data_IF_180636637447
#
_entry.id   IF_180636637447
#
_cell.length_a   1.000
_cell.length_b   1.000
_cell.length_c   1.000
_cell.angle_alpha   90.00
_cell.angle_beta   90.00
_cell.angle_gamma   90.00
#
_symmetry.space_group_name_H-M   'P 1'
#
loop_
_entity.id
_entity.type
_entity.pdbx_description
1 polymer ?
#
# COMPACT_ATOMS: atom_id res chain seq x y z
N UNK A 1 7.28 -6.09 10.07
CA UNK A 1 7.13 -4.78 9.75
C UNK A 1 5.74 -4.13 10.79
N UNK A 2 5.55 -3.01 11.19
CA UNK A 2 4.21 -2.47 11.97
C UNK A 2 3.33 -3.05 10.56
N UNK A 3 2.04 -3.17 11.68
CA UNK A 3 0.78 -3.97 11.10
C UNK A 3 1.00 -5.26 9.98
N UNK A 4 1.78 -5.96 10.42
CA UNK A 4 2.06 -7.33 9.67
C UNK A 4 1.96 -7.62 8.22
N UNK A 5 2.48 -6.10 7.65
CA UNK A 5 2.27 -6.12 6.04
C UNK A 5 2.73 -6.20 4.90
N UNK A 6 4.32 -6.52 5.41
CA UNK A 6 5.27 -7.91 5.20
C UNK A 6 6.20 -8.53 5.62
N UNK A 7 6.53 -9.46 5.51
CA UNK A 7 7.45 -9.94 6.23
C UNK A 7 8.96 -9.33 6.41
N UNK A 8 9.53 -8.95 7.64
CA UNK A 8 10.73 -8.77 7.43
C UNK A 8 12.05 -9.39 8.53
N UNK A 9 13.01 -9.35 7.74
CA UNK A 9 13.85 -9.17 8.95
C UNK A 9 14.06 -8.20 9.71
N UNK A 10 15.09 -8.66 10.76
CA UNK A 10 14.95 -7.77 12.04
C UNK A 10 15.83 -6.77 11.11
N UNK A 11 15.20 -5.49 11.98
CA UNK A 11 16.21 -4.29 11.52
C UNK A 11 15.72 -3.89 9.86
N UNK A 12 14.81 -4.45 9.32
CA UNK A 12 14.52 -4.93 7.55
C UNK A 12 13.95 -3.65 7.46
N UNK A 13 13.94 -2.39 6.20
CA UNK A 13 12.96 -1.87 5.92
C UNK A 13 12.34 -2.54 4.71
N UNK A 14 11.14 -1.85 3.73
CA UNK A 14 10.59 -2.05 2.81
C UNK A 14 10.04 -0.61 2.14
N UNK A 15 9.69 -0.29 0.98
CA UNK A 15 9.20 0.57 0.66
C UNK A 15 7.56 -0.59 -0.16
N UNK A 16 6.82 0.77 0.15
CA UNK A 16 5.13 -0.09 -0.10
C UNK A 16 4.78 1.22 -1.26
N UNK A 17 3.82 0.44 -2.04
CA UNK A 17 2.82 1.11 -2.85
C UNK A 17 1.78 0.62 -3.60
N UNK A 18 1.01 1.33 -3.87
CA UNK A 18 -0.36 0.73 -4.58
C UNK A 18 -0.65 1.10 -5.81
N UNK A 19 -1.31 0.42 -6.84
CA UNK A 19 -1.67 1.01 -7.89
C UNK A 19 -3.19 1.17 -7.77
N UNK A 20 -3.34 2.30 -8.34
CA UNK A 20 -5.05 2.44 -8.66
C UNK A 20 -5.83 2.22 -9.93
N UNK A 21 -6.11 0.37 -9.75
CA UNK A 21 -6.72 -0.02 -10.76
C UNK A 21 -7.84 0.79 -11.64
N UNK A 22 -8.81 1.70 -10.36
CA UNK A 22 -9.85 2.71 -11.39
C UNK A 22 -9.40 3.20 -12.61
N UNK A 23 -8.28 4.11 -12.39
CA UNK A 23 -7.61 5.09 -12.97
C UNK A 23 -7.24 4.14 -14.92
N UNK A 24 -7.27 2.60 -14.59
CA UNK A 24 -6.76 1.87 -15.45
C UNK A 24 -8.75 1.61 -16.45
N UNK A 25 -9.30 1.74 -15.88
CA UNK A 25 -10.55 1.67 -16.46
C UNK A 25 -10.56 2.42 -17.97
N UNK A 26 -11.37 1.50 -18.93
CA UNK A 26 -11.53 2.42 -20.41
C UNK A 26 -13.17 3.40 -20.53
N UNK A 27 -13.29 3.84 -21.05
CA UNK A 27 -15.14 4.33 -20.62
C UNK A 27 -15.98 3.05 -21.07
N UNK A 28 -15.52 1.85 -21.74
CA UNK A 28 -16.30 0.89 -21.88
C UNK A 28 -16.30 -0.14 -20.27
N UNK A 29 -15.71 0.81 -18.98
CA UNK A 29 -15.47 -0.66 -17.98
C UNK A 29 -14.50 -1.55 -18.30
N UNK A 30 -13.65 -1.76 -19.54
CA UNK A 30 -12.60 -2.26 -19.12
C UNK A 30 -11.65 -2.03 -18.97
N UNK A 31 -10.57 -3.11 -18.45
CA UNK A 31 -9.19 -2.65 -17.85
C UNK A 31 -7.93 -2.69 -19.17
N UNK A 32 -7.09 -1.46 -18.75
CA UNK A 32 -6.38 -1.56 -19.91
C UNK A 32 -5.28 -1.89 -19.71
N UNK A 33 -4.82 -3.20 -19.80
CA UNK A 33 -3.74 -3.93 -19.17
C UNK A 33 -2.18 -3.02 -20.04
N UNK A 34 -2.02 -2.50 -20.98
CA UNK A 34 -0.90 -2.06 -21.56
C UNK A 34 -0.42 -0.97 -20.63
N UNK A 35 -1.70 0.13 -20.22
CA UNK A 35 -1.57 1.28 -19.44
C UNK A 35 -0.85 0.75 -18.29
N UNK A 36 -1.79 -0.39 -17.52
CA UNK A 36 -1.51 -0.86 -16.19
C UNK A 36 0.07 -1.47 -15.79
N UNK A 37 0.45 -2.27 -16.93
CA UNK A 37 1.50 -3.30 -16.91
C UNK A 37 2.88 -1.96 -16.95
N UNK A 38 2.38 -0.39 -17.54
CA UNK A 38 3.70 0.73 -17.66
C UNK A 38 3.44 1.15 -16.44
N UNK A 39 2.29 1.35 -15.87
CA UNK A 39 2.49 2.08 -14.34
C UNK A 39 3.05 0.72 -13.19
N UNK A 40 2.61 -0.02 -13.54
CA UNK A 40 3.78 -0.95 -12.53
C UNK A 40 4.99 -0.84 -12.48
N UNK A 41 5.64 -1.09 -14.11
CA UNK A 41 7.03 -1.18 -14.24
C UNK A 41 7.66 0.37 -13.65
N UNK A 42 6.94 1.37 -13.74
CA UNK A 42 7.03 2.87 -13.02
C UNK A 42 7.23 2.35 -11.53
N UNK A 43 5.97 2.49 -11.25
CA UNK A 43 6.06 1.88 -10.02
C UNK A 43 6.95 1.37 -8.79
N UNK A 44 7.79 -0.02 -9.66
CA UNK A 44 8.65 -0.64 -9.08
C UNK A 44 9.95 -0.17 -9.28
N UNK A 45 10.24 0.53 -10.40
CA UNK A 45 11.23 1.66 -10.24
C UNK A 45 11.28 2.92 -9.26
N UNK A 46 10.29 3.72 -9.06
CA UNK A 46 10.10 4.45 -7.89
C UNK A 46 10.84 3.68 -6.93
N UNK A 47 9.69 3.07 -6.61
CA UNK A 47 10.15 2.16 -5.16
C UNK A 47 11.67 1.90 -4.75
N UNK A 48 12.09 0.99 -6.08
CA UNK A 48 13.37 0.88 -5.97
C UNK A 48 14.53 2.05 -6.06
N UNK A 49 14.45 3.18 -5.90
CA UNK A 49 14.89 4.37 -6.20
C UNK A 49 14.41 5.14 -4.75
N UNK A 50 13.31 4.93 -4.24
CA UNK A 50 13.23 5.11 -2.91
C UNK A 50 13.51 4.50 -1.75
N UNK A 51 14.37 3.70 -1.98
CA UNK A 51 15.14 3.09 -1.85
C UNK A 51 16.82 3.80 -1.22
N UNK A 52 17.23 3.82 -2.21
CA UNK A 52 18.65 4.49 -1.93
C UNK A 52 18.37 5.61 -1.69
N UNK A 53 17.08 6.78 -1.61
CA UNK A 53 17.37 8.26 -1.43
C UNK A 53 16.41 7.97 0.43
N UNK A 54 16.38 6.78 0.49
CA UNK A 54 16.05 7.26 2.11
C UNK A 54 16.73 7.42 2.99
N UNK A 55 16.68 8.15 4.19
CA UNK A 55 17.47 7.92 5.46
C UNK A 55 16.78 6.88 6.27
N UNK A 56 17.50 6.52 7.13
CA UNK A 56 17.40 5.77 7.94
C UNK A 56 17.99 5.47 9.28
N UNK A 57 16.40 5.37 10.42
CA UNK A 57 17.55 5.49 11.91
C UNK A 57 18.33 5.06 12.35
N UNK A 58 19.09 3.84 12.06
CA UNK A 58 20.27 3.06 11.98
C UNK A 58 21.03 2.69 11.30
N UNK A 59 22.38 2.59 11.30
CA UNK A 59 23.05 2.34 10.04
C UNK A 59 22.79 0.22 9.87
N UNK A 60 22.82 -0.17 10.68
CA UNK A 60 21.93 -1.48 10.45
C UNK A 60 20.81 -1.60 9.38
N UNK A 61 19.89 -0.54 9.62
CA UNK A 61 18.67 -0.56 8.99
C UNK A 61 18.80 -0.38 7.48
N UNK A 62 20.12 0.75 7.31
CA UNK A 62 20.06 0.84 6.40
C UNK A 62 21.19 0.03 5.21
N UNK A 63 21.52 -0.77 5.90
CA UNK A 63 22.47 -1.52 5.16
C UNK A 63 21.87 -2.75 5.03
N UNK A 64 20.59 -3.44 5.55
CA UNK A 64 20.12 -4.55 5.25
C UNK A 64 18.94 -4.06 4.65
N UNK A 65 17.99 -3.20 4.28
CA UNK A 65 16.97 -2.69 3.72
C UNK A 65 17.74 -2.78 2.43
N UNK A 66 18.86 -1.64 1.82
CA UNK A 66 19.83 -1.63 0.98
C UNK A 66 20.31 -3.09 0.34
N UNK A 67 20.32 -3.80 0.97
CA UNK A 67 20.95 -5.18 1.04
C UNK A 67 19.52 -6.44 0.08
N UNK A 68 18.55 -6.07 0.49
CA UNK A 68 17.39 -7.13 0.53
C UNK A 68 17.21 -6.61 -0.86
N UNK A 69 16.79 -4.67 -0.75
CA UNK A 69 16.31 -4.03 -1.51
C UNK A 69 14.70 -4.43 -1.50
N UNK A 70 14.17 -4.66 -0.39
CA UNK A 70 12.74 -5.44 -0.82
C UNK A 70 11.41 -3.91 -1.04
N UNK A 71 10.47 -4.67 -2.01
CA UNK A 71 9.44 -3.39 -1.92
C UNK A 71 7.74 -4.15 -1.98
N UNK A 72 6.89 -3.87 -1.99
CA UNK A 72 5.71 -4.45 -2.14
C UNK A 72 4.90 -3.32 -3.06
N UNK A 73 4.39 -3.89 -3.87
CA UNK A 73 3.32 -3.04 -4.77
C UNK A 73 2.17 -4.05 -4.78
N UNK A 74 1.28 -3.35 -4.08
CA UNK A 74 -0.62 -3.66 -3.99
C UNK A 74 -1.39 -2.77 -4.98
N UNK A 75 -2.38 -3.36 -4.90
CA UNK A 75 -3.75 -2.56 -6.01
C UNK A 75 -4.80 -1.95 -4.55
N UNK A 76 -5.15 -1.03 -5.33
CA UNK A 76 -6.46 -0.42 -4.72
C UNK A 76 -7.25 -0.01 -5.43
N UNK A 77 -9.08 0.23 -5.46
CA UNK A 77 -9.61 0.05 -6.69
C UNK A 77 -10.57 -1.16 -6.60
N UNK A 78 -10.23 -2.08 -5.74
CA UNK A 78 -10.58 -2.97 -6.63
C UNK A 78 -12.19 -3.26 -7.03
N UNK A 79 -13.12 -2.62 -5.55
CA UNK A 79 -14.79 -2.30 -5.57
C UNK A 79 -15.09 -1.35 -6.99
N UNK A 80 -14.52 -1.08 -7.24
CA UNK A 80 -14.42 0.62 -8.43
C UNK A 80 -14.39 -0.67 -9.81
N UNK A 81 -13.27 -1.58 -9.97
CA UNK A 81 -13.23 -2.17 -11.36
C UNK A 81 -14.67 -3.19 -11.10
N UNK A 82 -14.80 -4.27 -10.08
CA UNK A 82 -15.78 -4.97 -9.69
C UNK A 82 -17.14 -4.34 -9.72
N UNK A 83 -17.76 -3.48 -9.64
CA UNK A 83 -18.80 -2.62 -10.11
C UNK A 83 -19.16 -1.91 -11.43
N UNK A 84 -17.93 -1.59 -11.97
CA UNK A 84 -17.68 -1.44 -13.60
C UNK A 84 -18.07 -2.50 -14.39
N UNK A 85 -18.07 -3.78 -14.22
CA UNK A 85 -18.14 -5.09 -14.47
C UNK A 85 -19.32 -5.72 -14.05
N UNK A 86 -20.01 -5.00 -13.50
CA UNK A 86 -21.52 -5.22 -12.77
C UNK A 86 -21.05 -6.67 -11.65
N UNK A 87 -20.18 -6.69 -11.16
CA UNK A 87 -19.79 -8.04 -10.51
C UNK A 87 -20.13 -8.26 -9.23
N UNK A 88 -20.62 -8.84 -8.12
CA UNK A 88 -21.18 -8.32 -6.44
C UNK A 88 -19.76 -9.06 -6.01
N UNK A 89 -19.11 -8.24 -5.03
CA UNK A 89 -17.97 -8.49 -4.16
C UNK A 89 -17.90 -9.99 -3.57
N UNK A 90 -18.78 -10.53 -3.03
CA UNK A 90 -18.77 -11.95 -2.42
C UNK A 90 -18.74 -13.12 -3.59
N UNK A 91 -18.77 -12.93 -4.95
CA UNK A 91 -18.89 -13.82 -6.11
C UNK A 91 -17.63 -14.41 -6.00
N UNK A 92 -17.82 -15.66 -6.72
CA UNK A 92 -16.54 -16.28 -7.25
C UNK A 92 -16.10 -15.67 -8.12
N UNK A 93 -16.88 -14.84 -8.89
CA UNK A 93 -16.27 -14.09 -10.40
C UNK A 93 -15.81 -13.07 -9.91
N UNK A 94 -15.83 -12.35 -8.52
CA UNK A 94 -15.29 -11.14 -8.00
C UNK A 94 -13.86 -11.95 -7.77
N UNK A 95 -13.98 -12.82 -6.76
CA UNK A 95 -12.52 -13.93 -6.68
C UNK A 95 -11.41 -13.97 -7.53
N UNK A 96 -12.19 -14.39 -8.82
CA UNK A 96 -11.36 -15.17 -10.13
C UNK A 96 -10.66 -13.88 -10.48
N UNK A 97 -11.44 -12.39 -10.47
CA UNK A 97 -11.17 -11.35 -11.33
C UNK A 97 -9.86 -10.69 -10.31
N UNK A 98 -9.86 -10.64 -9.10
CA UNK A 98 -9.04 -10.19 -8.11
C UNK A 98 -7.81 -11.23 -8.25
N UNK A 99 -8.01 -12.29 -8.47
CA UNK A 99 -6.70 -13.33 -8.57
C UNK A 99 -6.23 -12.91 -9.64
N UNK A 100 -6.60 -12.63 -10.96
CA UNK A 100 -5.85 -12.37 -12.46
C UNK A 100 -5.17 -11.42 -12.10
N UNK A 101 -5.56 -9.86 -11.24
CA UNK A 101 -5.61 -8.74 -11.46
C UNK A 101 -3.84 -9.18 -10.62
N UNK A 102 -3.92 -9.79 -9.45
CA UNK A 102 -3.04 -10.31 -8.60
C UNK A 102 -2.05 -10.49 -9.56
N UNK A 103 -2.14 -11.81 -10.24
CA UNK A 103 -1.36 -12.46 -11.11
C UNK A 103 -0.63 -11.57 -12.07
N UNK A 104 -1.91 -10.62 -12.77
CA UNK A 104 -1.03 -9.73 -13.52
C UNK A 104 0.42 -8.86 -13.31
N UNK A 105 -0.24 -8.16 -11.71
CA UNK A 105 0.59 -7.25 -10.82
C UNK A 105 2.27 -8.21 -10.73
N UNK A 106 1.73 -9.47 -10.13
CA UNK A 106 2.92 -9.99 -9.58
C UNK A 106 4.06 -10.39 -10.85
N UNK A 107 3.28 -10.55 -11.98
CA UNK A 107 3.97 -10.73 -13.55
C UNK A 107 4.84 -10.03 -13.76
N UNK A 108 4.03 -8.55 -13.83
CA UNK A 108 4.60 -7.43 -14.54
C UNK A 108 5.57 -6.41 -13.40
N UNK A 109 5.59 -6.67 -12.27
CA UNK A 109 6.30 -6.22 -11.49
C UNK A 109 7.44 -6.97 -11.15
N UNK A 110 7.98 -8.40 -11.24
CA UNK A 110 8.93 -9.44 -11.02
C UNK A 110 9.67 -8.88 -12.89
N UNK A 111 8.58 -9.04 -13.66
CA UNK A 111 9.70 -8.45 -14.92
C UNK A 111 10.22 -7.22 -14.97
N UNK A 112 9.62 -6.30 -14.53
CA UNK A 112 10.29 -4.81 -14.20
C UNK A 112 11.42 -5.12 -13.41
N UNK A 113 11.82 -5.72 -12.23
CA UNK A 113 12.73 -6.10 -11.22
C UNK A 113 13.88 -6.98 -11.65
N UNK A 114 13.55 -7.68 -12.57
CA UNK A 114 14.46 -8.09 -13.65
C UNK A 114 15.06 -7.42 -14.62
N UNK A 115 14.21 -6.15 -15.15
CA UNK A 115 14.73 -5.25 -16.00
C UNK A 115 15.48 -4.26 -15.53
N UNK A 116 15.60 -3.91 -13.97
CA UNK A 116 16.36 -3.32 -13.55
C UNK A 116 17.53 -4.05 -13.13
N UNK A 117 17.05 -5.36 -12.50
CA UNK A 117 18.99 -6.17 -12.40
C UNK A 117 19.49 -6.03 -13.42
N UNK A 118 18.78 -6.35 -14.50
CA UNK A 118 20.24 -6.13 -15.96
C UNK A 118 20.61 -4.90 -16.15
N UNK A 119 20.11 -3.88 -15.64
CA UNK A 119 20.96 -2.21 -15.75
C UNK A 119 21.76 -1.91 -14.26
N UNK A 120 21.23 -2.21 -13.16
CA UNK A 120 22.03 -1.97 -11.77
C UNK A 120 22.39 -3.06 -10.96
N UNK A 121 22.36 -4.45 -11.63
CA UNK A 121 22.38 -5.61 -10.57
C UNK A 121 21.48 -5.84 -9.71
N UNK A 122 21.76 -7.32 -9.64
CA UNK A 122 20.48 -7.95 -8.45
C UNK A 122 20.51 -7.01 -7.40
N UNK A 123 19.73 -7.45 -6.59
CA UNK A 123 20.02 -7.00 -4.72
C UNK A 123 20.52 -7.54 -4.55
N UNK A 124 21.70 -7.28 -3.09
CA UNK A 124 23.52 -7.38 -3.02
C UNK A 124 23.32 -9.15 -2.44
N UNK A 125 22.04 -9.81 -1.42
CA UNK A 125 22.05 -10.37 -0.74
C UNK A 125 21.10 -11.81 -1.64
N UNK A 126 21.18 -11.42 -3.19
CA UNK A 126 20.45 -12.25 -4.07
C UNK A 126 20.95 -13.37 -4.14
N UNK A 127 22.57 -14.08 -4.04
CA UNK A 127 23.72 -15.74 -4.13
C UNK A 127 23.39 -16.05 -2.60
N UNK A 128 22.96 -15.17 -1.59
CA UNK A 128 22.28 -16.20 -0.41
C UNK A 128 20.96 -16.24 -0.19
N UNK A 129 20.28 -15.75 -1.16
CA UNK A 129 18.77 -15.75 -1.67
C UNK A 129 18.29 -17.39 -2.06
N UNK A 130 16.60 -18.15 -1.26
CA UNK A 130 16.46 -18.54 -1.80
C UNK A 130 16.08 -18.75 -3.73
N UNK A 131 16.20 -17.47 -3.96
CA UNK A 131 15.78 -16.78 -5.59
C UNK A 131 17.00 -17.46 -6.44
N UNK A 132 18.23 -17.52 -5.88
CA UNK A 132 19.95 -17.80 -6.45
C UNK A 132 19.13 -18.48 -7.83
N UNK A 133 18.65 -19.73 -7.50
CA UNK A 133 18.47 -20.74 -8.75
C UNK A 133 17.15 -19.43 -9.68
N UNK A 134 17.15 -18.80 -9.84
CA UNK A 134 16.29 -18.11 -10.85
C UNK A 134 16.69 -17.14 -11.43
N UNK A 135 15.85 -16.28 -12.56
CA UNK A 135 15.65 -15.36 -13.18
C UNK A 135 16.70 -13.85 -12.02
N UNK A 136 17.76 -13.24 -12.35
CA UNK A 136 17.88 -12.19 -11.25
C UNK A 136 17.31 -11.29 -11.49
N UNK A 137 16.89 -10.71 -10.29
CA UNK A 137 16.29 -9.64 -9.51
C UNK A 137 16.73 -8.44 -9.12
N UNK A 138 16.25 -6.80 -8.84
CA UNK A 138 17.17 -5.97 -8.31
C UNK A 138 16.07 -6.15 -7.08
N UNK A 139 14.93 -6.31 -7.04
CA UNK A 139 14.43 -6.49 -5.15
C UNK A 139 13.92 -7.64 -4.94
N UNK A 140 14.11 -8.49 -3.90
CA UNK A 140 14.01 -9.64 -3.24
C UNK A 140 12.63 -10.18 -2.93
N UNK A 141 11.38 -8.89 -2.82
CA UNK A 141 10.21 -9.03 -3.24
C UNK A 141 9.75 -7.73 -3.34
N UNK A 142 8.67 -7.94 -4.53
CA UNK A 142 7.84 -6.78 -5.88
C UNK A 142 6.30 -6.75 -4.81
N UNK A 143 5.72 -7.83 -4.51
CA UNK A 143 4.48 -7.07 -4.23
C UNK A 143 3.60 -7.72 -2.78
N UNK A 144 2.88 -6.77 -2.33
CA UNK A 144 2.57 -6.75 -0.91
C UNK A 144 1.26 -6.03 -1.08
N UNK A 145 0.39 -6.32 -0.46
CA UNK A 145 -1.74 -5.57 -0.80
C UNK A 145 -1.57 -5.23 0.46
N UNK A 146 -1.49 -3.87 1.18
CA UNK A 146 -1.74 -2.90 1.87
C UNK A 146 -2.83 -2.31 2.01
N UNK A 147 -4.24 -1.80 2.75
CA UNK A 147 -4.58 -0.91 2.50
C UNK A 147 -3.92 0.30 2.84
N UNK A 148 -4.16 1.71 2.23
CA UNK A 148 -3.74 3.06 2.67
C UNK A 148 -4.81 3.79 2.70
N UNK A 149 -6.03 3.71 3.22
CA UNK A 149 -6.75 4.70 3.26
C UNK A 149 -6.31 6.33 2.98
N UNK A 150 -5.67 7.01 3.48
CA UNK A 150 -4.89 8.41 3.09
C UNK A 150 -4.54 8.49 0.74
N UNK A 151 -3.90 7.57 1.10
CA UNK A 151 -3.60 7.09 -0.21
C UNK A 151 -4.86 7.32 -1.42
N UNK A 152 -5.84 5.96 -0.97
CA UNK A 152 -7.14 5.80 -1.24
C UNK A 152 -8.29 6.80 -0.96
N UNK A 153 -8.57 7.63 -0.52
CA UNK A 153 -8.99 8.79 -0.18
C UNK A 153 -8.76 10.19 -1.05
N UNK A 154 -7.55 10.20 -1.13
CA UNK A 154 -6.70 11.31 -2.47
C UNK A 154 -7.38 11.05 -3.69
N UNK A 155 -6.94 9.96 -3.77
CA UNK A 155 -7.51 8.71 -5.19
C UNK A 155 -9.09 8.97 -5.57
N UNK A 156 -9.72 8.69 -4.47
CA UNK A 156 -11.41 9.11 -4.55
C UNK A 156 -11.82 7.16 -4.85
N UNK A 157 -11.14 5.94 -4.70
CA UNK A 157 -11.38 4.93 -4.57
C UNK A 157 -11.37 3.76 -3.26
N UNK A 158 -11.67 2.77 -3.16
CA UNK A 158 -11.12 2.07 -2.13
C UNK A 158 -9.96 1.42 -1.70
N UNK A 159 -9.59 1.30 -0.41
CA UNK A 159 -8.62 1.42 0.00
C UNK A 159 -8.37 -0.59 -0.43
N UNK A 160 -6.70 -0.63 -0.78
CA UNK A 160 -6.70 -2.00 -1.10
C UNK A 160 -7.71 -2.92 -1.73
N UNK A 161 -7.81 -3.92 -1.57
CA UNK A 161 -9.01 -4.70 -1.99
C UNK A 161 -10.69 -4.75 -0.87
N UNK A 162 -10.52 -3.83 -0.28
CA UNK A 162 -11.77 -3.49 0.39
C UNK A 162 -12.98 -3.58 -0.30
N UNK A 163 -13.49 -3.92 0.52
CA UNK A 163 -15.54 -3.68 -0.71
C UNK A 163 -15.83 -2.28 -0.49
N UNK A 164 -16.53 -1.79 -0.92
CA UNK A 164 -17.48 -0.54 -0.89
C UNK A 164 -18.80 -0.62 -0.06
N UNK A 165 -19.08 -1.85 0.41
CA UNK A 165 -20.23 -2.50 0.82
C UNK A 165 -20.16 -3.28 2.12
N UNK A 166 -20.96 -3.62 2.76
CA UNK A 166 -21.23 -4.58 4.23
C UNK A 166 -20.89 -5.83 3.31
N UNK A 167 -19.78 -6.78 3.40
CA UNK A 167 -19.96 -7.57 3.26
C UNK A 167 -19.57 -9.20 4.70
N UNK A 168 -19.57 -10.13 4.13
CA UNK A 168 -19.15 -11.16 5.33
C UNK A 168 -17.85 -11.62 5.66
N UNK A 169 -17.16 -11.62 6.86
CA UNK A 169 -15.90 -11.92 7.25
C UNK A 169 -15.21 -12.97 5.94
N UNK A 170 -15.75 -14.09 6.12
CA UNK A 170 -15.53 -15.10 5.32
C UNK A 170 -15.16 -14.64 3.72
N UNK A 171 -16.29 -14.09 3.48
CA UNK A 171 -16.21 -13.14 2.11
C UNK A 171 -14.82 -13.02 1.83
N UNK A 172 -14.36 -11.71 3.08
CA UNK A 172 -12.99 -10.81 3.29
C UNK A 172 -12.25 -11.96 3.02
N UNK A 173 -12.10 -13.16 3.84
CA UNK A 173 -11.20 -13.89 4.16
C UNK A 173 -10.81 -15.09 2.83
N UNK A 174 -11.67 -15.10 2.24
CA UNK A 174 -12.05 -15.86 0.71
C UNK A 174 -11.12 -14.71 -0.36
N UNK A 175 -11.66 -13.39 -0.03
CA UNK A 175 -10.95 -12.71 -1.32
C UNK A 175 -9.82 -12.16 -1.19
N UNK A 176 -9.13 -12.04 0.30
CA UNK A 176 -7.78 -12.17 0.70
C UNK A 176 -6.88 -13.72 0.11
N UNK A 177 -7.80 -14.13 0.44
CA UNK A 177 -6.73 -15.92 -0.25
C UNK A 177 -6.72 -15.77 -1.59
N UNK A 178 -7.65 -15.39 -2.71
CA UNK A 178 -7.72 -15.11 -3.93
C UNK A 178 -6.10 -14.24 -4.16
N UNK A 179 -6.37 -13.01 -3.98
CA UNK A 179 -5.13 -12.37 -4.26
C UNK A 179 -3.72 -12.78 -3.52
N UNK A 180 -3.92 -13.51 -2.22
CA UNK A 180 -2.85 -14.18 -1.89
C UNK A 180 -1.66 -15.15 -2.43
N UNK A 181 -2.70 -15.47 -3.50
CA UNK A 181 -1.65 -16.68 -4.26
C UNK A 181 -1.05 -16.63 -5.21
N UNK A 182 -1.47 -14.59 -5.72
CA UNK A 182 0.10 -14.27 -6.56
C UNK A 182 0.73 -12.97 -5.72
N UNK A 183 0.58 -12.79 -4.50
CA UNK A 183 1.41 -11.90 -4.00
C UNK A 183 2.65 -12.42 -2.98
N UNK A 184 4.00 -11.81 -3.29
CA UNK A 184 5.24 -12.25 -2.70
C UNK A 184 5.28 -12.16 -0.88
N UNK A 185 4.79 -10.78 -0.80
CA UNK A 185 4.91 -10.22 0.89
C UNK A 185 2.82 -10.71 1.46
N UNK A 186 2.53 -10.22 2.25
CA UNK A 186 1.27 -10.51 3.57
C UNK A 186 0.22 -9.50 2.14
N UNK A 187 -0.93 -10.21 1.85
CA UNK A 187 -2.29 -9.69 1.50
C UNK A 187 -2.88 -8.96 2.80
N UNK A 188 -3.47 -7.88 3.35
CA UNK A 188 -3.85 -7.33 4.61
C UNK A 188 -5.20 -6.77 4.08
N UNK A 189 -5.98 -7.04 5.18
CA UNK A 189 -7.24 -6.78 5.06
C UNK A 189 -8.18 -6.89 6.00
N UNK A 190 -8.70 -5.64 6.88
CA UNK A 190 -8.97 -5.61 7.79
C UNK A 190 -10.43 -6.54 8.01
N UNK A 191 -10.87 -7.74 8.73
CA UNK A 191 -11.73 -8.45 8.93
C UNK A 191 -12.73 -7.74 10.21
N UNK A 192 -13.75 -8.62 10.04
CA UNK A 192 -14.62 -7.55 11.16
C UNK A 192 -14.87 -8.88 11.61
N UNK A 193 -14.55 -8.89 12.98
CA UNK A 193 -14.55 -10.33 13.65
C UNK A 193 -15.43 -9.38 15.11
N UNK A 194 -17.19 -10.36 15.53
CA UNK A 194 -17.48 -10.11 16.30
C UNK A 194 -17.40 -10.46 17.82
N UNK A 195 -16.34 -11.71 17.90
CA UNK A 195 -16.04 -12.63 18.88
C UNK A 195 -14.76 -13.05 18.58
N UNK A 196 -14.15 -13.60 19.82
CA UNK A 196 -12.57 -14.49 19.83
C UNK A 196 -13.01 -15.72 19.26
N UNK A 197 -14.09 -15.97 19.19
CA UNK A 197 -14.33 -17.82 18.63
C UNK A 197 -14.53 -17.45 16.93
N UNK A 198 -14.90 -16.28 16.98
CA UNK A 198 -15.58 -16.31 15.07
C UNK A 198 -14.22 -15.67 14.67
N UNK A 199 -13.35 -15.27 15.32
CA UNK A 199 -11.83 -14.85 14.73
C UNK A 199 -10.63 -16.13 14.81
N UNK A 200 -11.28 -16.94 15.34
CA UNK A 200 -10.55 -18.29 15.55
C UNK A 200 -10.86 -19.10 14.56
N UNK A 201 -11.89 -19.03 14.40
CA UNK A 201 -12.44 -19.41 12.95
C UNK A 201 -11.89 -18.88 11.36
N UNK A 202 -12.36 -17.81 11.36
CA UNK A 202 -11.52 -16.86 10.43
C UNK A 202 -10.24 -17.05 10.36
N UNK A 203 -9.26 -16.90 11.43
CA UNK A 203 -8.10 -17.36 11.37
C UNK A 203 -8.18 -19.00 11.00
N UNK A 204 -8.64 -19.96 11.27
CA UNK A 204 -8.48 -21.17 10.75
C UNK A 204 -8.78 -21.37 9.31
N UNK A 205 -9.96 -20.83 8.67
CA UNK A 205 -10.22 -20.83 7.20
C UNK A 205 -9.16 -19.94 6.73
N UNK A 206 -8.48 -19.01 6.78
CA UNK A 206 -6.99 -18.10 6.12
C UNK A 206 -6.09 -19.27 6.35
N UNK A 207 -5.66 -19.49 7.61
CA UNK A 207 -4.54 -20.73 7.25
C UNK A 207 -5.14 -21.75 5.80
N UNK A 208 -6.10 -22.54 6.17
CA UNK A 208 -6.46 -23.37 5.15
C UNK A 208 -6.30 -23.07 4.26
N UNK A 209 -6.90 -21.60 3.53
CA UNK A 209 -6.93 -21.17 2.21
C UNK A 209 -5.83 -20.65 1.44
N UNK A 210 -4.54 -20.96 2.96
CA UNK A 210 -2.71 -19.94 2.31
C UNK A 210 -2.86 -18.53 2.41
N UNK A 211 -3.66 -17.92 3.62
CA UNK A 211 -3.64 -17.04 3.60
C UNK A 211 -2.02 -16.55 4.85
N UNK A 212 -0.96 -16.10 4.32
CA UNK A 212 -0.14 -15.99 5.22
C UNK A 212 0.03 -15.29 6.36
N UNK A 213 -1.44 -14.34 6.52
CA UNK A 213 -1.84 -13.63 7.64
C UNK A 213 -3.36 -13.02 8.14
N UNK A 214 -3.58 -13.04 8.99
CA UNK A 214 -5.10 -12.89 9.42
C UNK A 214 -5.15 -11.75 10.42
N UNK A 215 -5.44 -10.43 9.48
CA UNK A 215 -6.20 -9.25 11.00
C UNK A 215 -7.64 -9.72 10.88
N UNK A 216 -7.80 -9.71 12.12
CA UNK A 216 -9.76 -9.65 12.44
C UNK A 216 -9.37 -8.64 13.81
N UNK A 217 -9.99 -7.20 13.46
CA UNK A 217 -10.67 -6.47 14.17
C UNK A 217 -11.58 -7.13 15.05
N UNK A 218 -11.44 -7.59 16.61
CA UNK A 218 -12.90 -8.04 17.51
C UNK A 218 -13.05 -6.55 17.99
N UNK A 219 -14.43 -6.27 17.79
CA UNK A 219 -15.06 -5.20 18.28
C UNK A 219 -15.64 -6.06 19.48
N UNK A 220 -14.89 -6.26 20.16
CA UNK A 220 -15.46 -6.72 21.73
C UNK A 220 -15.20 -5.37 22.90
N UNK A 221 -16.30 -4.90 23.58
CA UNK A 221 -16.11 -3.61 24.73
C UNK A 221 -14.83 -4.28 25.31
N UNK A 222 -14.13 -3.26 25.13
CA UNK A 222 -12.95 -4.04 26.15
C UNK A 222 -13.38 -3.24 27.36
N UNK A 223 -13.59 -4.67 28.87
CA UNK A 223 -14.08 -4.14 30.46
C UNK A 223 -12.93 -3.48 30.54
N UNK A 224 -13.25 -1.96 30.61
CA UNK A 224 -12.23 -1.42 31.15
C UNK A 224 -11.85 -1.96 32.40
N UNK A 225 -11.05 -2.71 33.46
CA UNK A 225 -10.87 -2.47 34.55
C UNK A 225 -11.24 -1.91 35.79
N UNK A 226 -12.36 -2.17 36.44
CA UNK A 226 -12.60 -0.69 37.27
C UNK A 226 -11.61 -0.04 38.26
N UNK A 227 -10.26 -0.28 38.17
CA UNK A 227 -9.09 0.65 38.84
C UNK A 227 -8.87 1.75 37.84
N UNK A 228 -9.42 1.35 36.66
CA UNK A 228 -9.18 2.16 35.56
C UNK A 228 -9.97 3.12 35.22
N UNK A 229 -11.31 2.84 35.41
CA UNK A 229 -12.52 3.79 35.52
C UNK A 229 -12.46 5.21 36.09
N UNK A 230 -12.00 5.21 37.14
CA UNK A 230 -11.69 6.14 37.66
C UNK A 230 -10.02 7.35 37.41
N UNK A 231 -9.54 6.72 36.66
CA UNK A 231 -8.49 7.49 35.94
C UNK A 231 -9.22 8.26 34.54
N UNK A 232 -10.08 7.93 34.18
CA UNK A 232 -10.75 8.90 32.51
C UNK A 232 -10.70 10.04 33.43
N UNK A 233 -9.25 11.04 32.17
CA UNK A 233 -9.37 12.60 32.67
C UNK A 233 -11.26 12.76 32.47
N UNK A 234 -12.04 14.00 33.67
CA UNK A 234 -13.33 14.03 33.52
C UNK A 234 -12.96 15.79 31.72
N UNK A 235 -13.70 14.78 30.82
CA UNK A 235 -13.72 14.92 29.25
C UNK A 235 -14.71 15.95 29.79
N UNK A 236 -14.49 17.94 30.07
CA UNK A 236 -14.64 18.64 29.76
C UNK A 236 -15.10 18.50 28.42
N UNK A 237 -16.53 18.31 28.01
CA UNK A 237 -16.92 18.89 26.97
C UNK A 237 -17.09 20.35 27.02
N UNK A 238 -15.72 21.25 26.83
CA UNK A 238 -15.28 22.45 26.00
C UNK A 238 -16.11 22.24 24.27
N UNK A 239 -17.39 23.04 24.31
CA UNK A 239 -18.26 23.16 23.13
C UNK A 239 -17.12 23.83 22.83
N UNK A 240 -16.29 23.26 21.89
CA UNK A 240 -15.26 23.85 21.27
C UNK A 240 -16.10 24.85 20.17
N UNK A 241 -16.58 25.94 20.14
CA UNK A 241 -17.71 26.94 19.07
C UNK A 241 -16.23 26.76 17.67
N UNK A 242 -17.41 26.57 16.76
CA UNK A 242 -16.11 26.31 15.24
C UNK A 242 -15.56 27.65 15.36
N UNK A 243 -14.19 27.81 15.56
CA UNK A 243 -13.28 28.43 15.36
C UNK A 243 -13.27 28.63 14.01
N UNK A 244 -13.60 29.69 13.37
CA UNK A 244 -13.24 29.62 12.18
C UNK A 244 -12.19 30.06 11.55
N UNK A 245 -12.26 28.88 10.18
CA UNK A 245 -10.61 28.56 9.88
C UNK A 245 -9.67 30.17 9.83
N UNK A 246 -8.81 30.23 10.48
CA UNK A 246 -7.57 31.40 10.99
C UNK A 246 -7.09 30.81 9.52
N UNK A 247 -6.94 31.68 8.71
CA UNK A 247 -6.56 32.27 7.23
C UNK A 247 -5.39 31.30 7.48
N UNK A 248 -5.10 29.80 6.47
CA UNK A 248 -4.23 28.48 6.63
C UNK A 248 -3.14 29.78 6.05
N UNK A 249 -1.81 30.05 6.68
CA UNK A 249 -0.50 30.73 6.29
C UNK A 249 -0.19 30.38 4.86
N UNK A 250 -0.60 30.79 3.64
CA UNK A 250 -0.28 30.76 2.74
C UNK A 250 0.82 30.89 2.26
N UNK A 251 2.16 30.05 2.64
CA UNK A 251 3.55 29.72 2.24
C UNK A 251 3.36 30.16 0.81
N UNK A 252 4.04 31.23 0.67
CA UNK A 252 4.08 31.59 -1.13
C UNK A 252 4.47 30.74 -1.74
N UNK A 253 3.93 29.87 -2.58
CA UNK A 253 5.21 29.02 -2.94
C UNK A 253 5.95 29.33 -3.98
N UNK A 254 7.30 28.80 -3.93
CA UNK A 254 8.65 29.37 -4.99
C UNK A 254 8.19 29.48 -6.28
N UNK A 255 8.19 30.87 -6.75
CA UNK A 255 8.23 31.58 -7.95
C UNK A 255 8.70 30.33 -8.79
N UNK A 256 9.93 29.70 -8.42
CA UNK A 256 11.39 29.29 -9.24
C UNK A 256 11.72 27.76 -8.47
N UNK A 257 12.12 27.12 -9.57
CA UNK A 257 12.59 25.89 -8.94
C UNK A 257 13.93 25.62 -8.60
N UNK A 258 13.97 25.13 -7.26
CA UNK A 258 14.79 24.95 -6.17
C UNK A 258 15.90 23.99 -7.00
N UNK A 259 16.28 23.65 -8.13
CA UNK A 259 16.55 22.47 -8.94
C UNK A 259 17.45 23.31 -9.67
N UNK A 260 17.33 23.78 -10.37
CA UNK A 260 17.74 24.90 -11.75
C UNK A 260 17.57 25.84 -11.92
N UNK A 261 17.03 26.75 -10.93
CA UNK A 261 16.46 28.17 -10.86
C UNK A 261 15.57 28.92 -11.98
N UNK A 262 14.82 28.24 -12.70
CA UNK A 262 13.63 28.71 -13.49
C UNK A 262 12.50 28.62 -12.95
N UNK A 263 11.77 29.79 -14.10
CA UNK A 263 10.29 30.27 -13.41
C UNK A 263 9.61 28.62 -13.48
N UNK A 264 8.25 28.84 -12.29
CA UNK A 264 7.60 27.59 -12.45
C UNK A 264 6.27 28.11 -12.72
N UNK A 265 5.37 27.49 -13.62
CA UNK A 265 4.36 27.65 -14.14
C UNK A 265 3.04 27.39 -13.32
N UNK A 266 2.06 28.19 -12.97
CA UNK A 266 1.15 27.72 -12.15
C UNK A 266 0.20 27.06 -13.02
N UNK A 267 0.26 25.30 -13.24
CA UNK A 267 -0.22 25.01 -13.89
C UNK A 267 -0.75 23.79 -12.90
N UNK A 268 -2.19 23.44 -12.09
CA UNK A 268 -2.40 22.41 -11.34
C UNK A 268 -2.13 22.57 -9.98
N UNK A 269 -2.47 21.68 -8.37
CA UNK A 269 -2.50 21.51 -7.34
C UNK A 269 -0.89 21.32 -7.08
N UNK A 270 -0.05 20.85 -8.09
CA UNK A 270 1.60 20.85 -7.59
C UNK A 270 2.67 21.60 -9.24
N UNK A 271 3.20 22.20 -8.58
CA UNK A 271 3.83 23.23 -9.40
C UNK A 271 4.77 22.69 -10.32
N UNK A 272 5.23 22.74 -11.30
CA UNK A 272 6.18 21.79 -12.25
C UNK A 272 6.62 22.33 -12.91
N UNK A 273 7.72 21.77 -12.76
CA UNK A 273 9.15 22.59 -13.81
C UNK A 273 9.45 21.92 -14.79
N UNK A 274 9.55 22.86 -16.12
CA UNK A 274 9.04 22.25 -17.44
C UNK A 274 11.19 21.40 -17.69
N UNK A 275 11.91 21.52 -17.11
CA UNK A 275 13.06 20.38 -17.62
C UNK A 275 13.24 19.23 -16.51
N UNK A 276 12.73 19.60 -14.53
CA UNK A 276 13.09 18.63 -14.01
C UNK A 276 11.59 18.05 -13.45
N UNK A 277 10.52 18.40 -14.26
CA UNK A 277 9.00 17.42 -14.00
C UNK A 277 8.61 17.94 -12.60
N UNK A 278 7.22 17.37 -12.08
CA UNK A 278 6.62 17.90 -11.04
C UNK A 278 7.61 17.92 -9.63
N UNK A 279 7.52 18.63 -9.12
CA UNK A 279 7.87 19.22 -7.64
C UNK A 279 7.27 18.08 -6.83
N UNK A 280 7.92 17.00 -6.30
CA UNK A 280 7.65 16.15 -4.88
C UNK A 280 7.72 17.47 -3.88
N UNK A 281 7.12 18.15 -3.46
CA UNK A 281 7.08 18.18 -1.68
C UNK A 281 7.81 17.34 -0.89
N UNK A 282 8.83 16.76 -0.63
CA UNK A 282 9.05 16.49 0.58
C UNK A 282 8.97 16.97 1.58
N UNK A 283 7.56 16.94 2.20
CA UNK A 283 7.89 17.68 3.49
C UNK A 283 8.36 16.97 4.53
N UNK A 284 9.51 17.04 4.88
CA UNK A 284 10.29 16.50 6.25
C UNK A 284 9.30 17.00 7.42
N UNK A 285 9.04 16.00 7.71
CA UNK A 285 8.64 15.48 9.20
C UNK A 285 9.36 16.25 10.04
N UNK A 286 9.66 17.73 10.28
CA UNK A 286 10.48 18.34 11.65
C UNK A 286 9.15 18.57 11.98
N UNK A 287 9.02 18.51 13.27
CA UNK A 287 8.35 19.39 14.34
C UNK A 287 6.87 17.95 15.02
N UNK A 288 7.37 17.70 15.37
CA UNK A 288 6.93 16.61 16.41
C UNK A 288 7.71 16.09 17.81
N UNK A 289 8.19 17.43 18.73
CA UNK A 289 8.44 17.15 20.02
C UNK A 289 7.21 17.20 20.74
#
# INVERSE_FOLDING_TARGET
>A
GLEGRQPLLPAEGSALGAVNLAAHLTKGGRLDYKRLARTIHTAVHLLDNAIDVSEYADSRQSRLTRATRRIGIGMMGLAEVLRAKGVSYDSEKARKTAQQLAKVIDEQARLASQRLAGRRGPFPLFTESRQNNGAQRRNSAVTATAPNEVLAAICGVTPGISADCAVSAQACVKMQAAVQRYTEGNVYLPIPAKTREQMQELCTMGYLLGCKSIEADVCEPVEIPDFLKDCQPERETQEIAPEKPQSALRQEMPHFCPACGRALRKRQIVPVCEECGPLMCLQTVENMQ
#
